data_IF_610661577181
#
_entry.id   IF_610661577181
#
_cell.length_a   1.000
_cell.length_b   1.000
_cell.length_c   1.000
_cell.angle_alpha   90.00
_cell.angle_beta   90.00
_cell.angle_gamma   90.00
#
_symmetry.space_group_name_H-M   'P 1'
#
loop_
_entity.id
_entity.type
_entity.pdbx_description
1 polymer ?
#
# COMPACT_ATOMS: atom_id res chain seq x y z
N UNK A 1 -15.51 14.33 25.00
CA UNK A 1 -14.76 13.90 23.99
C UNK A 1 -15.22 12.19 23.87
N UNK A 2 -16.56 12.04 23.21
CA UNK A 2 -17.24 11.07 22.74
C UNK A 2 -17.55 10.55 20.91
N UNK A 3 -16.61 11.62 20.21
CA UNK A 3 -17.09 11.49 18.42
C UNK A 3 -16.31 10.74 18.43
N UNK A 4 -14.81 10.32 19.06
CA UNK A 4 -13.77 9.40 18.33
C UNK A 4 -13.96 7.60 17.59
N UNK A 5 -15.20 7.49 19.15
CA UNK A 5 -15.11 5.76 18.91
C UNK A 5 -16.30 5.53 18.23
N UNK A 6 -17.01 6.68 17.71
CA UNK A 6 -18.38 6.20 16.95
C UNK A 6 -17.44 6.51 15.22
N UNK A 7 -16.49 7.38 15.31
CA UNK A 7 -15.46 7.20 13.78
C UNK A 7 -15.07 5.93 14.06
N UNK A 8 -14.28 5.17 14.70
CA UNK A 8 -13.53 4.49 14.80
C UNK A 8 -14.03 2.85 14.44
N UNK A 9 -15.62 2.81 15.16
CA UNK A 9 -16.24 1.93 14.28
C UNK A 9 -16.41 1.95 12.57
N UNK A 10 -17.37 2.90 12.58
CA UNK A 10 -17.68 3.71 11.24
C UNK A 10 -16.30 2.83 9.99
N UNK A 11 -15.38 3.58 10.52
CA UNK A 11 -14.15 3.53 9.77
C UNK A 11 -13.98 1.95 9.44
N UNK A 12 -14.08 1.36 10.72
CA UNK A 12 -13.72 -0.43 10.99
C UNK A 12 -14.93 -1.08 10.06
N UNK A 13 -16.21 -0.66 10.12
CA UNK A 13 -17.05 -1.90 10.23
C UNK A 13 -17.65 -1.36 8.46
N UNK A 14 -17.37 -0.60 7.61
CA UNK A 14 -17.81 0.34 6.13
C UNK A 14 -16.61 0.66 5.53
N UNK A 15 -16.86 0.06 4.59
CA UNK A 15 -15.99 -0.07 3.22
C UNK A 15 -15.88 0.96 2.90
N UNK A 16 -17.08 2.17 2.73
CA UNK A 16 -17.28 3.29 1.73
C UNK A 16 -16.50 4.54 2.70
N UNK A 17 -16.93 3.97 4.23
CA UNK A 17 -15.75 5.05 4.86
C UNK A 17 -14.86 4.75 5.33
N UNK A 18 -14.22 3.69 5.01
CA UNK A 18 -12.42 3.37 5.28
C UNK A 18 -12.00 3.79 3.77
N UNK A 19 -12.66 3.73 2.74
CA UNK A 19 -11.73 4.20 1.19
C UNK A 19 -11.86 5.55 1.40
N UNK A 20 -12.45 6.30 2.60
CA UNK A 20 -12.32 8.10 2.35
C UNK A 20 -10.75 8.60 3.25
N UNK A 21 -10.36 7.10 3.78
CA UNK A 21 -8.98 7.54 4.52
C UNK A 21 -9.01 8.49 5.59
N UNK A 22 -7.87 9.64 5.47
CA UNK A 22 -7.79 10.51 6.61
C UNK A 22 -9.11 11.35 6.28
N UNK A 23 -9.45 11.83 5.36
CA UNK A 23 -10.51 12.70 5.75
C UNK A 23 -11.81 12.54 6.62
N UNK A 24 -12.03 10.97 7.25
CA UNK A 24 -12.88 11.03 7.83
C UNK A 24 -12.66 11.59 8.96
N UNK A 25 -10.86 11.38 9.94
CA UNK A 25 -10.77 12.04 10.52
C UNK A 25 -10.23 13.74 10.76
N UNK A 26 -9.86 14.55 9.47
CA UNK A 26 -9.54 15.79 9.25
C UNK A 26 -10.73 16.46 8.67
N UNK A 27 -11.59 15.94 7.73
CA UNK A 27 -13.06 16.85 7.02
C UNK A 27 -12.06 17.49 6.05
N UNK A 28 -11.17 17.77 5.94
CA UNK A 28 -10.34 18.20 4.85
C UNK A 28 -10.21 17.58 3.14
N UNK A 29 -10.85 18.03 2.07
CA UNK A 29 -11.25 17.35 0.99
C UNK A 29 -9.43 16.83 0.16
N UNK A 30 -8.33 17.89 0.46
CA UNK A 30 -7.03 17.49 0.94
C UNK A 30 -6.86 15.82 0.87
N UNK A 31 -7.09 15.38 1.76
CA UNK A 31 -7.19 14.13 2.96
C UNK A 31 -8.09 12.90 2.46
N UNK A 32 -8.72 13.58 1.27
CA UNK A 32 -9.58 12.34 0.38
C UNK A 32 -8.66 11.20 -0.13
N UNK A 33 -9.21 10.07 0.73
CA UNK A 33 -8.37 8.76 -0.23
C UNK A 33 -6.83 8.73 0.33
N UNK A 34 -6.68 9.30 1.77
CA UNK A 34 -4.77 9.42 1.97
C UNK A 34 -4.99 8.42 2.92
N UNK A 35 -4.06 7.77 2.54
CA UNK A 35 -3.93 6.13 3.87
C UNK A 35 -2.14 7.19 4.34
N UNK A 36 -2.23 6.43 5.99
CA UNK A 36 -0.73 6.56 6.27
C UNK A 36 -0.29 5.78 5.72
N UNK A 37 1.66 6.12 5.12
CA UNK A 37 2.68 5.04 5.04
C UNK A 37 3.13 3.75 5.60
N UNK A 38 2.58 2.78 5.89
CA UNK A 38 3.41 1.46 6.33
C UNK A 38 4.54 1.54 6.07
N UNK A 39 5.21 0.79 7.32
CA UNK A 39 6.64 1.03 7.11
C UNK A 39 6.65 -0.82 6.68
N UNK A 40 7.75 -0.34 5.86
CA UNK A 40 8.61 -1.83 5.18
C UNK A 40 9.34 -3.00 5.93
N UNK A 41 9.32 -2.55 7.26
CA UNK A 41 9.97 -3.99 8.04
C UNK A 41 8.81 -4.84 7.92
N UNK A 42 10.06 -5.95 7.60
CA UNK A 42 8.98 -7.70 7.50
C UNK A 42 7.53 -7.14 6.31
N UNK A 43 8.15 -6.51 5.06
CA UNK A 43 7.12 -6.34 4.47
C UNK A 43 6.49 -7.71 3.12
N UNK A 44 8.00 -8.90 3.83
CA UNK A 44 7.56 -9.74 2.84
C UNK A 44 6.45 -11.16 3.33
N UNK A 45 6.24 -11.06 4.70
CA UNK A 45 5.26 -11.69 5.56
C UNK A 45 4.26 -11.28 5.50
N UNK A 46 3.98 -9.76 5.18
CA UNK A 46 2.70 -9.54 5.71
C UNK A 46 1.40 -9.35 4.35
N UNK A 47 1.68 -10.06 3.50
CA UNK A 47 0.26 -10.54 2.42
C UNK A 47 -0.82 -10.62 3.22
N UNK A 48 -1.76 -10.08 2.19
CA UNK A 48 -1.46 -8.89 1.20
C UNK A 48 -1.43 -7.76 1.72
N UNK A 49 -0.66 -6.92 0.28
CA UNK A 49 -0.55 -5.80 0.61
C UNK A 49 -1.89 -4.40 -0.09
N UNK A 50 -1.61 -3.19 0.16
CA UNK A 50 -2.67 -1.91 -0.34
C UNK A 50 -3.13 -1.81 1.57
N UNK A 51 -3.80 -0.59 1.43
CA UNK A 51 -5.25 -0.77 2.74
C UNK A 51 -6.17 -1.42 2.43
N UNK A 52 -6.44 -2.16 1.47
CA UNK A 52 -7.87 -2.73 1.30
C UNK A 52 -6.95 -4.04 1.13
N UNK A 53 -5.64 -4.59 1.24
CA UNK A 53 -6.01 -5.94 0.92
C UNK A 53 -5.64 -6.56 -0.27
N UNK A 54 -6.10 -5.75 -1.83
CA UNK A 54 -6.28 -5.62 -3.19
C UNK A 54 -4.95 -6.76 -3.76
N UNK A 55 -3.71 -6.47 -3.05
CA UNK A 55 -2.43 -6.79 -3.97
C UNK A 55 -2.00 -8.00 -3.14
N UNK A 56 -1.95 -9.06 -3.92
CA UNK A 56 -1.52 -10.33 -3.39
C UNK A 56 0.40 -10.41 -3.45
N UNK A 57 1.21 -9.31 -3.79
CA UNK A 57 2.44 -9.76 -4.46
C UNK A 57 3.12 -8.96 -4.42
N UNK A 58 4.40 -8.39 -3.62
CA UNK A 58 5.72 -7.22 -3.54
C UNK A 58 5.63 -7.06 -5.23
N UNK A 59 5.97 -7.99 -5.89
CA UNK A 59 5.94 -7.76 -6.97
C UNK A 59 5.09 -7.17 -7.83
N UNK A 60 3.85 -7.63 -7.37
CA UNK A 60 2.19 -6.31 -8.37
C UNK A 60 2.52 -4.81 -7.58
N UNK A 61 2.70 -5.32 -6.17
CA UNK A 61 3.62 -3.77 -5.66
C UNK A 61 4.25 -2.66 -6.09
N UNK A 62 5.18 -3.22 -6.49
CA UNK A 62 6.55 -3.02 -7.26
C UNK A 62 5.61 -2.55 -8.70
N UNK A 63 5.44 -3.41 -9.74
CA UNK A 63 4.70 -2.96 -10.83
C UNK A 63 3.48 -1.83 -10.61
N UNK A 64 2.43 -1.57 -9.98
CA UNK A 64 1.30 -0.58 -9.50
C UNK A 64 2.19 0.98 -9.66
N UNK A 65 3.11 0.67 -8.57
CA UNK A 65 4.06 2.17 -8.46
C UNK A 65 4.76 2.47 -9.93
N UNK A 66 5.40 1.57 -10.25
CA UNK A 66 6.36 1.38 -11.91
C UNK A 66 5.43 1.98 -12.65
N UNK A 67 3.75 1.53 -12.57
CA UNK A 67 2.88 1.98 -14.09
C UNK A 67 2.22 3.65 -13.67
N UNK A 68 2.82 4.02 -12.57
CA UNK A 68 2.37 5.19 -11.54
C UNK A 68 1.09 5.36 -11.15
N UNK A 69 0.72 4.29 -10.18
CA UNK A 69 -0.31 4.28 -9.87
C UNK A 69 -1.53 3.73 -10.30
N UNK A 70 -1.70 3.14 -11.20
CA UNK A 70 -2.84 2.77 -12.21
C UNK A 70 -2.61 1.33 -12.03
N UNK A 71 -3.65 0.58 -12.11
CA UNK A 71 -3.75 -1.33 -12.59
C UNK A 71 -3.54 -1.49 -13.80
N UNK A 72 -3.53 -0.76 -14.55
CA UNK A 72 -3.02 -1.05 -15.90
C UNK A 72 -2.54 -0.21 -16.98
N UNK A 73 -1.70 0.01 -17.70
CA UNK A 73 -1.48 0.66 -18.52
C UNK A 73 -2.33 1.24 -19.69
N UNK A 74 -2.69 2.83 -19.47
CA UNK A 74 -3.72 3.82 -20.08
C UNK A 74 -5.07 3.48 -19.14
N UNK A 75 -5.06 3.22 -18.12
CA UNK A 75 -6.06 3.44 -17.18
C UNK A 75 -6.44 5.06 -16.58
N UNK A 76 -7.31 5.30 -16.09
CA UNK A 76 -7.39 6.82 -15.80
C UNK A 76 -6.37 6.99 -14.72
N UNK A 77 -5.74 8.09 -14.08
CA UNK A 77 -5.24 8.64 -13.23
C UNK A 77 -6.09 9.11 -11.97
N UNK A 78 -5.76 8.36 -10.68
CA UNK A 78 -6.84 9.06 -9.80
C UNK A 78 -6.53 10.30 -9.37
N UNK A 79 -7.90 10.96 -10.04
CA UNK A 79 -7.65 12.96 -9.35
C UNK A 79 -7.13 13.21 -8.00
N UNK A 80 -7.44 12.49 -6.90
CA UNK A 80 -7.02 12.59 -5.37
C UNK A 80 -5.53 11.66 -4.78
N UNK A 81 -4.69 10.96 -6.01
CA UNK A 81 -3.55 11.01 -5.97
C UNK A 81 -2.13 11.58 -5.51
N UNK A 82 -1.58 11.03 -4.78
CA UNK A 82 0.09 12.38 -4.47
C UNK A 82 0.18 12.59 -6.02
N UNK A 83 0.66 13.81 -6.21
CA UNK A 83 1.54 14.35 -7.42
C UNK A 83 2.81 13.79 -7.25
N UNK A 84 3.56 12.96 -6.15
CA UNK A 84 4.72 12.51 -6.35
C UNK A 84 4.17 11.19 -7.01
N UNK A 85 3.62 10.44 -7.19
CA UNK A 85 3.47 9.17 -8.18
C UNK A 85 2.94 9.46 -9.05
N UNK A 86 4.24 9.06 -9.89
CA UNK A 86 4.49 9.03 -11.63
C UNK A 86 4.99 7.81 -11.77
N UNK A 87 5.50 7.23 -13.35
CA UNK A 87 5.35 6.55 -13.66
C UNK A 87 7.18 6.14 -13.80
N UNK A 88 7.86 4.91 -13.09
CA UNK A 88 9.33 5.02 -12.46
C UNK A 88 9.73 4.51 -13.48
N UNK A 89 9.38 3.90 -14.73
CA UNK A 89 10.16 3.52 -16.18
C UNK A 89 10.99 2.46 -16.08
N UNK A 90 11.05 1.66 -14.30
CA UNK A 90 12.13 0.91 -14.20
C UNK A 90 12.00 -0.63 -15.49
N UNK A 91 12.80 -0.70 -15.47
CA UNK A 91 13.51 -2.30 -16.39
C UNK A 91 12.90 -3.09 -15.84
N UNK A 92 12.75 -4.55 -15.98
CA UNK A 92 12.03 -5.79 -15.57
C UNK A 92 13.02 -6.09 -14.17
N UNK A 93 14.45 -5.77 -14.80
CA UNK A 93 15.50 -6.48 -13.77
C UNK A 93 15.34 -5.55 -12.79
N UNK A 94 15.44 -4.02 -12.45
CA UNK A 94 15.25 -3.05 -11.68
C UNK A 94 14.01 -3.27 -10.82
N UNK A 95 13.41 -3.81 -11.29
CA UNK A 95 11.85 -4.36 -10.59
C UNK A 95 12.24 -5.11 -9.79
N UNK A 96 12.79 -6.80 -10.35
CA UNK A 96 12.55 -7.84 -9.45
C UNK A 96 13.95 -7.50 -8.39
N UNK A 97 15.30 -6.59 -8.66
CA UNK A 97 16.18 -6.16 -7.72
C UNK A 97 15.52 -5.56 -6.22
N UNK A 98 14.43 -4.64 -6.42
CA UNK A 98 13.85 -3.93 -5.90
C UNK A 98 13.27 -4.98 -5.16
N UNK A 99 12.53 -5.68 -5.66
CA UNK A 99 11.50 -6.86 -5.30
C UNK A 99 12.58 -7.29 -4.01
N UNK A 100 13.75 -7.92 -4.46
CA UNK A 100 14.73 -8.79 -3.43
C UNK A 100 15.18 -7.45 -2.29
N UNK A 101 15.42 -6.40 -2.94
CA UNK A 101 15.72 -5.38 -1.94
C UNK A 101 14.74 -5.32 -0.46
N UNK A 102 13.48 -5.16 -0.74
CA UNK A 102 12.26 -5.13 -0.23
C UNK A 102 12.64 -6.30 0.69
N UNK A 103 12.92 -7.77 0.17
CA UNK A 103 12.59 -9.01 1.45
C UNK A 103 13.63 -8.99 2.13
N UNK A 104 14.69 -8.72 1.92
CA UNK A 104 16.05 -7.93 2.82
C UNK A 104 15.42 -7.09 4.42
N UNK A 105 14.62 -6.58 3.72
CA UNK A 105 13.59 -5.80 5.33
C UNK A 105 13.31 -6.59 5.79
N UNK A 106 12.80 -8.14 5.60
CA UNK A 106 12.20 -9.14 7.02
C UNK A 106 13.47 -9.70 8.00
N UNK A 107 12.94 -9.43 8.84
CA UNK A 107 14.04 -9.94 9.96
C UNK A 107 14.40 -11.25 10.57
N UNK A 108 15.24 -11.76 10.67
CA UNK A 108 15.55 -13.22 10.55
C UNK A 108 14.88 -13.96 11.96
N UNK A 109 13.89 -13.43 12.52
CA UNK A 109 13.23 -14.37 13.42
C UNK A 109 11.77 -14.27 12.48
N UNK A 110 11.20 -13.84 11.24
CA UNK A 110 10.35 -13.81 10.48
C UNK A 110 10.74 -14.56 9.39
N UNK A 111 11.88 -14.70 8.78
CA UNK A 111 12.18 -15.53 7.62
C UNK A 111 12.07 -16.77 7.65
N UNK A 112 12.73 -17.48 8.83
CA UNK A 112 12.47 -18.59 8.52
C UNK A 112 11.15 -19.27 8.72
N UNK A 113 9.77 -18.38 8.43
CA UNK A 113 8.17 -18.43 8.47
C UNK A 113 8.03 -18.65 6.99
N UNK A 114 9.17 -18.22 6.49
CA UNK A 114 8.76 -17.83 4.52
C UNK A 114 9.57 -19.18 3.99
N UNK A 115 9.78 -20.34 4.53
CA UNK A 115 9.99 -21.55 3.67
C UNK A 115 11.75 -21.58 2.64
N UNK A 116 12.33 -21.01 3.22
CA UNK A 116 13.61 -20.72 2.61
C UNK A 116 14.75 -22.18 4.08
N UNK A 117 14.80 -23.15 3.50
CA UNK A 117 15.45 -23.97 3.79
C UNK A 117 16.91 -23.55 3.30
N UNK A 118 18.12 -23.65 4.00
CA UNK A 118 19.45 -23.69 2.99
C UNK A 118 19.43 -25.45 2.28
#
# INVERSE_FOLDING_TARGET
KQQGTNVDIAVLSNKNTSELGRFVVSGQNRDLGSFKTPTLRNIDVTAPYMHDGSVKTLADVVSFYNLGGIDKEGDPVNDFQSGGIRPLNLSKEQQADLVEFLKTLTSPEFSKTAGVTP
#
